data_IF_411967149640
#
_entry.id   IF_411967149640
#
_cell.length_a   1.000
_cell.length_b   1.000
_cell.length_c   1.000
_cell.angle_alpha   90.00
_cell.angle_beta   90.00
_cell.angle_gamma   90.00
#
_symmetry.space_group_name_H-M   'P 1'
#
loop_
_entity.id
_entity.type
_entity.pdbx_description
1 polymer ?
#
# COMPACT_ATOMS: atom_id res chain seq x y z
N UNK A 1 -11.84 22.15 -10.33
CA UNK A 1 -11.46 21.21 -9.36
C UNK A 1 -12.56 20.22 -8.47
N UNK A 2 -13.15 19.36 -8.37
CA UNK A 2 -14.06 19.09 -7.30
C UNK A 2 -13.30 19.53 -5.84
N UNK A 3 -14.78 19.68 -4.38
CA UNK A 3 -14.12 19.58 -3.51
C UNK A 3 -13.84 18.43 -2.84
N UNK A 4 -14.20 17.78 -3.30
CA UNK A 4 -13.28 16.28 -3.02
C UNK A 4 -11.84 15.79 -2.78
N UNK A 5 -10.87 16.41 -3.91
CA UNK A 5 -9.58 16.51 -3.63
C UNK A 5 -8.83 17.41 -2.97
N UNK A 6 -9.42 18.77 -2.99
CA UNK A 6 -9.07 20.31 -2.25
C UNK A 6 -9.36 20.18 -1.10
N UNK A 7 -9.92 19.27 -0.40
CA UNK A 7 -10.13 19.65 1.17
C UNK A 7 -10.01 18.24 1.70
N UNK A 8 -8.90 17.65 0.95
CA UNK A 8 -8.02 16.71 1.71
C UNK A 8 -7.05 17.10 2.88
N UNK A 9 -7.40 16.31 4.43
CA UNK A 9 -7.10 16.66 5.72
C UNK A 9 -5.80 17.22 5.29
N UNK A 10 -5.10 18.15 5.55
CA UNK A 10 -3.55 18.83 5.45
C UNK A 10 -2.45 17.36 6.35
N UNK A 11 -3.02 16.54 7.04
CA UNK A 11 -2.20 15.84 8.08
C UNK A 11 -2.01 14.74 6.86
N UNK A 12 -2.93 13.92 6.12
CA UNK A 12 -2.69 13.33 5.43
C UNK A 12 -1.69 12.80 4.12
N UNK A 13 -1.16 14.13 4.21
CA UNK A 13 -0.24 14.66 3.10
C UNK A 13 1.43 15.21 3.75
N UNK A 14 1.09 15.13 4.90
CA UNK A 14 2.69 15.81 6.02
C UNK A 14 3.76 14.25 5.90
N UNK A 15 4.79 14.76 5.49
CA UNK A 15 5.80 13.97 5.54
C UNK A 15 6.26 13.43 7.05
N UNK A 16 5.89 12.61 7.70
CA UNK A 16 6.83 12.09 8.48
C UNK A 16 8.13 10.70 8.16
N UNK A 17 9.49 11.37 8.80
CA UNK A 17 10.09 10.35 8.97
C UNK A 17 9.91 9.42 10.28
N UNK A 18 10.28 7.91 10.08
CA UNK A 18 10.61 7.22 10.91
C UNK A 18 11.81 6.10 10.42
N UNK A 19 12.53 6.11 11.91
CA UNK A 19 13.68 5.30 11.69
C UNK A 19 13.28 3.83 11.85
N UNK A 20 14.23 2.55 11.27
CA UNK A 20 13.87 1.08 11.23
C UNK A 20 15.07 0.57 11.28
N UNK A 21 15.23 -0.36 11.86
CA UNK A 21 16.11 -1.65 11.58
C UNK A 21 15.89 -2.55 10.72
N UNK A 22 16.27 -2.34 9.20
CA UNK A 22 16.38 -3.34 8.04
C UNK A 22 17.50 -4.23 7.60
N UNK A 23 17.70 -5.40 7.80
CA UNK A 23 18.67 -6.59 7.80
C UNK A 23 20.05 -6.10 8.23
N UNK A 24 19.81 -4.96 9.44
CA UNK A 24 20.61 -4.87 10.56
C UNK A 24 21.54 -3.41 10.11
N UNK A 25 20.73 -2.90 9.37
CA UNK A 25 21.59 -1.60 9.17
C UNK A 25 19.73 -0.39 9.27
N UNK A 26 19.92 0.30 10.22
CA UNK A 26 19.45 1.64 10.28
C UNK A 26 18.92 2.26 8.82
N UNK A 27 17.92 2.31 8.66
CA UNK A 27 17.15 2.90 7.96
C UNK A 27 15.88 4.00 8.10
N UNK A 28 16.33 5.26 7.20
CA UNK A 28 15.27 6.20 7.81
C UNK A 28 14.65 6.50 6.59
N UNK A 29 13.18 6.41 6.62
CA UNK A 29 11.95 6.48 5.60
C UNK A 29 11.23 7.28 5.74
N UNK A 30 11.05 8.33 4.85
CA UNK A 30 10.14 9.42 4.69
C UNK A 30 9.00 9.58 3.59
N UNK A 31 7.92 9.15 4.76
CA UNK A 31 6.31 9.15 3.81
C UNK A 31 5.37 9.63 4.41
N UNK A 32 4.45 10.11 3.50
CA UNK A 32 2.88 10.60 3.80
C UNK A 32 2.22 9.86 5.37
N UNK A 33 1.31 10.67 5.98
CA UNK A 33 1.13 10.26 6.98
C UNK A 33 -0.34 8.93 6.22
N UNK A 34 -0.82 8.94 5.57
CA UNK A 34 -1.63 8.37 4.23
C UNK A 34 -0.74 7.10 3.91
N UNK A 35 0.34 7.01 3.69
CA UNK A 35 0.80 6.27 3.22
C UNK A 35 1.20 4.92 4.70
N UNK A 36 1.86 5.79 5.74
CA UNK A 36 1.97 4.72 7.12
C UNK A 36 1.01 4.45 7.67
N UNK A 37 -0.64 4.74 7.32
CA UNK A 37 -1.54 4.28 7.35
C UNK A 37 -1.84 3.30 6.92
N UNK A 38 -1.89 2.95 5.83
CA UNK A 38 -1.95 2.05 5.04
C UNK A 38 -0.99 1.40 4.72
N UNK A 39 0.71 1.30 5.62
CA UNK A 39 1.53 -0.22 5.93
C UNK A 39 0.45 -0.64 7.05
N UNK A 40 0.43 0.47 7.91
CA UNK A 40 -0.48 -0.31 9.00
C UNK A 40 -1.49 -1.28 8.99
N UNK A 41 -2.26 -0.64 8.04
CA UNK A 41 -3.62 -1.65 7.45
C UNK A 41 -3.09 -2.83 6.90
N UNK A 42 -2.23 -3.01 6.04
CA UNK A 42 -1.16 -3.97 5.21
C UNK A 42 -1.03 -4.77 6.33
N UNK A 43 0.14 -4.22 7.46
CA UNK A 43 0.67 -4.89 8.11
C UNK A 43 -0.32 -5.96 9.14
N UNK A 44 -1.56 -5.23 9.79
CA UNK A 44 -2.54 -5.79 10.41
C UNK A 44 -3.30 -7.04 9.47
N UNK A 45 -3.54 -6.87 8.18
CA UNK A 45 -4.42 -7.58 7.61
C UNK A 45 -3.27 -9.46 6.94
N UNK A 46 -2.33 -9.07 7.58
CA UNK A 46 -0.58 -10.00 7.79
C UNK A 46 -0.47 -10.40 8.87
N UNK A 47 -1.12 -10.38 10.06
CA UNK A 47 -0.51 -10.68 11.33
C UNK A 47 0.56 -10.12 11.89
N UNK A 48 1.33 -8.58 11.55
CA UNK A 48 2.50 -8.54 11.32
C UNK A 48 2.45 -6.71 11.95
N UNK A 49 3.23 -6.77 12.63
CA UNK A 49 3.77 -4.94 12.99
C UNK A 49 3.84 -4.42 11.91
N UNK A 50 4.04 -3.15 11.72
CA UNK A 50 4.16 -2.26 10.31
C UNK A 50 5.69 -2.54 9.95
N UNK A 51 6.78 -2.33 11.45
CA UNK A 51 7.72 -2.66 11.32
C UNK A 51 8.46 -3.84 10.47
N UNK A 52 7.60 -5.19 10.93
CA UNK A 52 7.81 -6.54 10.56
C UNK A 52 7.48 -6.39 8.56
N UNK A 53 6.49 -5.86 8.26
CA UNK A 53 5.72 -5.95 7.29
C UNK A 53 6.51 -5.43 6.28
N UNK A 54 7.47 -4.18 6.44
CA UNK A 54 8.44 -3.29 5.71
C UNK A 54 9.43 -4.34 5.73
N UNK A 55 10.29 -4.76 6.56
CA UNK A 55 11.31 -5.21 6.57
C UNK A 55 11.35 -6.30 5.71
N UNK A 56 10.25 -7.32 6.05
CA UNK A 56 9.41 -8.38 5.01
C UNK A 56 9.72 -7.62 3.59
N UNK A 57 9.13 -6.81 3.06
CA UNK A 57 8.58 -6.36 1.83
C UNK A 57 10.16 -5.86 1.65
N UNK A 58 10.74 -5.27 1.75
CA UNK A 58 12.67 -4.93 1.90
C UNK A 58 13.35 -5.91 1.49
N UNK A 59 12.92 -7.47 1.70
CA UNK A 59 14.14 -8.32 1.87
C UNK A 59 13.16 -9.22 0.15
N UNK A 60 12.03 -9.09 0.09
CA UNK A 60 11.76 -9.88 -1.02
C UNK A 60 12.13 -8.73 -1.94
N UNK A 61 11.56 -7.41 -2.22
CA UNK A 61 11.96 -6.81 -3.05
C UNK A 61 13.97 -6.86 -3.36
N UNK A 62 15.15 -6.93 -2.32
CA UNK A 62 15.73 -7.05 -2.38
C UNK A 62 16.11 -8.42 -3.38
N UNK A 63 15.88 -9.54 -2.65
CA UNK A 63 15.62 -10.61 -3.61
C UNK A 63 15.06 -10.65 -4.64
N UNK A 64 14.69 -10.23 -5.22
CA UNK A 64 14.17 -10.63 -6.61
C UNK A 64 14.41 -9.58 -7.54
N UNK A 65 14.78 -8.62 -6.89
CA UNK A 65 15.88 -7.22 -7.85
C UNK A 65 17.18 -7.26 -7.45
N UNK A 66 17.77 -7.66 -6.30
CA UNK A 66 19.26 -7.78 -6.14
C UNK A 66 19.60 -6.80 -5.23
N UNK A 67 18.61 -5.52 -5.40
CA UNK A 67 18.63 -4.04 -4.31
C UNK A 67 17.44 -3.73 -4.16
N UNK A 68 17.16 -2.92 -3.07
CA UNK A 68 15.76 -2.19 -3.13
C UNK A 68 15.99 -0.71 -2.78
N UNK A 69 16.53 -0.27 -4.53
CA UNK A 69 16.43 0.76 -4.84
C UNK A 69 14.86 1.83 -5.09
N UNK A 70 15.04 3.13 -4.52
CA UNK A 70 13.97 3.75 -4.46
C UNK A 70 12.93 3.24 -3.69
N UNK A 71 13.52 2.17 -2.43
CA UNK A 71 12.89 2.00 -1.29
C UNK A 71 10.94 2.63 -0.55
N UNK A 72 11.63 3.71 -0.62
CA UNK A 72 10.40 4.80 -0.51
C UNK A 72 9.05 4.73 -1.37
N UNK A 73 9.51 5.14 -2.86
CA UNK A 73 8.66 4.89 -3.51
C UNK A 73 7.88 3.30 -3.86
N UNK A 74 9.08 2.45 -3.52
CA UNK A 74 8.13 1.01 -3.76
C UNK A 74 7.04 1.31 -2.71
N UNK A 75 7.59 1.58 -1.66
CA UNK A 75 6.25 1.48 -0.27
C UNK A 75 5.17 2.18 -0.83
N UNK A 76 5.16 3.64 -1.08
CA UNK A 76 3.99 4.08 -1.81
C UNK A 76 3.48 3.13 -2.87
N UNK A 77 3.74 2.88 -4.11
CA UNK A 77 3.48 2.00 -5.09
C UNK A 77 2.57 0.67 -4.48
N UNK A 78 3.26 -0.12 -3.57
CA UNK A 78 2.74 -1.23 -2.99
C UNK A 78 1.25 -0.54 -2.19
N UNK A 79 1.23 0.71 -1.20
CA UNK A 79 -0.07 0.62 -1.10
C UNK A 79 -0.91 1.39 -1.41
N UNK A 80 -0.40 1.98 -2.78
CA UNK A 80 -1.85 1.86 -3.83
C UNK A 80 -2.27 0.41 -4.20
N UNK A 81 -1.23 -0.55 -4.77
CA UNK A 81 -1.31 -1.69 -5.45
C UNK A 81 -2.21 -2.05 -4.17
N UNK A 82 -2.14 -2.20 -3.10
CA UNK A 82 -3.10 -2.75 -2.21
C UNK A 82 -4.43 -2.50 -1.83
N UNK A 83 -4.58 -0.82 -1.91
CA UNK A 83 -6.17 -0.28 -2.12
C UNK A 83 -6.63 -0.66 -3.32
N UNK A 84 -5.95 -0.93 -4.22
CA UNK A 84 -6.45 -1.65 -5.42
C UNK A 84 -7.29 -2.57 -5.24
N UNK A 85 -6.00 -4.02 -4.67
CA UNK A 85 -6.60 -4.81 -4.35
C UNK A 85 -7.75 -5.13 -3.75
N UNK A 86 -8.13 -4.22 -2.62
CA UNK A 86 -9.07 -4.63 -1.54
C UNK A 86 -10.40 -4.10 -2.63
N UNK A 87 -10.02 -2.97 -3.24
CA UNK A 87 -11.22 -2.64 -3.79
C UNK A 87 -11.79 -3.14 -4.71
N UNK A 88 -11.15 -3.89 -5.60
CA UNK A 88 -11.56 -5.24 -6.32
C UNK A 88 -12.41 -6.10 -5.57
N UNK A 89 -11.21 -6.73 -4.81
CA UNK A 89 -12.44 -7.79 -3.88
C UNK A 89 -13.69 -7.22 -3.14
N UNK A 90 -13.78 -6.28 -2.86
CA UNK A 90 -14.73 -5.75 -2.83
C UNK A 90 -15.83 -5.36 -3.61
N UNK A 91 -15.80 -4.79 -4.84
CA UNK A 91 -16.43 -4.68 -5.72
C UNK A 91 -16.79 -6.28 -5.98
N UNK A 92 -16.19 -7.40 -6.34
CA UNK A 92 -16.25 -9.31 -6.80
C UNK A 92 -17.22 -9.16 -5.20
N UNK A 93 -17.19 -8.94 -4.75
CA UNK A 93 -18.07 -9.33 -3.19
C UNK A 93 -19.11 -8.73 -3.45
N UNK A 94 -19.67 -7.66 -4.02
CA UNK A 94 -21.11 -7.05 -4.02
C UNK A 94 -21.79 -7.37 -5.37
N UNK A 95 -20.81 -7.67 -6.52
CA UNK A 95 -21.23 -8.08 -7.46
C UNK A 95 -21.96 -9.54 -7.30
N UNK A 96 -21.51 -10.67 -6.72
CA UNK A 96 -21.58 -11.75 -6.14
C UNK A 96 -22.95 -11.38 -4.85
N UNK A 97 -23.30 -10.77 -4.09
CA UNK A 97 -24.65 -10.71 -3.63
C UNK A 97 -25.52 -9.78 -4.19
N UNK A 98 -25.03 -9.06 -5.35
CA UNK A 98 -26.51 -8.10 -5.57
C UNK A 98 -26.35 -8.85 -7.33
N UNK A 99 -26.01 -9.89 -7.54
CA UNK A 99 -26.17 -11.04 -8.85
C UNK A 99 -26.54 -9.94 -9.63
N UNK A 100 -25.14 -9.35 -10.11
CA UNK A 100 -25.65 -8.31 -11.15
C UNK A 100 -24.26 -9.18 -12.01
N UNK A 101 -24.41 -9.73 -12.93
CA UNK A 101 -23.43 -10.84 -13.66
C UNK A 101 -22.36 -9.49 -14.40
N UNK A 102 -21.22 -9.15 -14.40
CA UNK A 102 -20.77 -8.67 -15.09
C UNK A 102 -20.29 -9.22 -16.29
N UNK A 103 -21.17 -8.99 -17.31
CA UNK A 103 -20.78 -10.20 -18.59
C UNK A 103 -19.73 -9.20 -18.75
N UNK A 104 -18.63 -10.49 -19.17
CA UNK A 104 -17.55 -10.84 -19.99
C UNK A 104 -17.70 -11.08 -21.46
N UNK A 105 -18.02 -9.62 -22.27
CA UNK A 105 -17.71 -9.67 -23.62
C UNK A 105 -16.22 -9.90 -23.99
N UNK A 106 -15.87 -11.39 -23.53
CA UNK A 106 -14.79 -11.69 -24.68
C UNK A 106 -15.13 -11.32 -25.69
N UNK A 107 -14.50 -10.98 -26.93
CA UNK A 107 -14.33 -11.31 -28.36
C UNK A 107 -13.73 -10.03 -29.21
N UNK A 108 -12.53 -10.55 -29.89
CA UNK A 108 -11.98 -9.52 -30.90
C UNK A 108 -10.43 -9.42 -30.75
#
# INVERSE_FOLDING_TARGET
MCKIYAQTDPILYECRSRSMRISGVTTTIRLENLFWQTLSELAADNDMTTNQMIAKLHEEVTQHFGEATNFASFLRVTCLRYQGLKADASLGFRSRVTGVAVADKVTG
#
